data_IF_757218647632
#
_entry.id   IF_757218647632
#
_cell.length_a   1.000
_cell.length_b   1.000
_cell.length_c   1.000
_cell.angle_alpha   90.00
_cell.angle_beta   90.00
_cell.angle_gamma   90.00
#
_symmetry.space_group_name_H-M   'P 1'
#
loop_
_entity.id
_entity.type
_entity.pdbx_description
1 polymer ?
#
# COMPACT_ATOMS: atom_id res chain seq x y z
N UNK A 1 -2.26 2.07 9.91
CA UNK A 1 -1.73 2.89 8.61
C UNK A 1 -0.24 2.64 9.36
N UNK A 2 0.37 2.80 10.56
CA UNK A 2 2.02 2.59 11.06
C UNK A 2 2.15 1.06 10.58
N UNK A 3 1.00 -0.07 11.30
CA UNK A 3 1.69 -1.14 10.95
C UNK A 3 1.76 -1.67 9.50
N UNK A 4 0.88 -1.24 8.67
CA UNK A 4 1.12 -1.60 7.41
C UNK A 4 2.09 -0.72 6.53
N UNK A 5 2.52 0.55 7.19
CA UNK A 5 4.30 1.19 6.59
C UNK A 5 5.09 0.72 7.11
N UNK A 6 5.13 0.05 8.09
CA UNK A 6 5.88 -1.13 9.29
C UNK A 6 6.32 -2.00 8.57
N UNK A 7 5.22 -3.00 7.81
CA UNK A 7 5.26 -4.21 6.97
C UNK A 7 5.62 -3.98 5.77
N UNK A 8 5.60 -2.78 4.59
CA UNK A 8 6.78 -3.14 3.68
C UNK A 8 7.73 -2.44 4.41
N UNK A 9 8.12 -2.19 5.17
CA UNK A 9 10.08 -2.02 5.00
C UNK A 9 10.23 -3.07 6.09
N UNK A 10 9.46 -4.19 6.28
CA UNK A 10 10.45 -5.40 6.30
C UNK A 10 11.50 -5.64 5.37
N UNK A 11 11.86 -6.44 5.99
CA UNK A 11 13.30 -6.94 4.55
C UNK A 11 12.65 -7.56 3.24
N UNK A 12 11.75 -8.85 4.18
CA UNK A 12 11.00 -9.37 3.11
C UNK A 12 10.28 -8.80 1.79
N UNK A 13 9.62 -7.91 2.21
CA UNK A 13 8.54 -7.16 1.70
C UNK A 13 9.41 -6.14 1.14
N UNK A 14 10.23 -5.29 1.80
CA UNK A 14 10.98 -4.35 0.79
C UNK A 14 11.72 -5.00 -0.67
N UNK A 15 12.28 -6.07 -0.22
CA UNK A 15 13.12 -6.67 -1.45
C UNK A 15 12.22 -6.93 -2.28
N UNK A 16 11.04 -7.34 -2.25
CA UNK A 16 10.41 -8.11 -3.12
C UNK A 16 9.55 -7.07 -3.86
N UNK A 17 9.51 -5.84 -2.85
CA UNK A 17 8.92 -4.43 -4.21
C UNK A 17 10.16 -3.77 -4.72
N UNK A 18 11.34 -3.94 -4.57
CA UNK A 18 12.21 -3.55 -5.29
C UNK A 18 12.92 -4.75 -6.36
N UNK A 19 12.84 -5.95 -6.44
CA UNK A 19 12.99 -6.61 -6.95
C UNK A 19 12.09 -6.22 -8.58
N UNK A 20 10.58 -6.15 -7.91
CA UNK A 20 9.56 -5.79 -8.63
C UNK A 20 9.48 -4.70 -9.28
N UNK A 21 10.38 -3.59 -8.62
CA UNK A 21 10.59 -1.95 -9.61
C UNK A 21 11.51 -2.40 -10.63
N UNK A 22 12.81 -3.24 -9.90
CA UNK A 22 13.68 -3.23 -10.97
C UNK A 22 13.34 -4.07 -11.97
N UNK A 23 12.27 -5.15 -12.06
CA UNK A 23 11.56 -5.80 -13.34
C UNK A 23 10.83 -5.20 -14.00
N UNK A 24 10.23 -4.02 -13.40
CA UNK A 24 9.52 -3.24 -14.54
C UNK A 24 10.28 -2.00 -15.38
N UNK A 25 11.43 -1.52 -14.08
CA UNK A 25 12.30 -0.66 -14.81
C UNK A 25 11.01 0.68 -15.01
N UNK A 26 11.22 1.54 -16.28
CA UNK A 26 10.52 2.87 -16.62
C UNK A 26 8.76 2.43 -16.89
N UNK A 27 8.69 1.27 -17.42
CA UNK A 27 7.37 0.83 -18.04
C UNK A 27 5.86 1.32 -17.27
N UNK A 28 5.13 1.96 -16.70
CA UNK A 28 4.39 3.02 -15.95
C UNK A 28 3.39 1.21 -15.85
N UNK A 29 2.73 0.56 -17.17
CA UNK A 29 1.75 -0.64 -17.17
C UNK A 29 2.93 -1.78 -16.50
N UNK A 30 3.91 -1.65 -16.34
CA UNK A 30 4.50 -3.01 -15.58
C UNK A 30 4.76 -2.55 -14.42
N UNK A 31 5.01 -1.26 -13.93
CA UNK A 31 5.17 -0.86 -12.43
C UNK A 31 3.78 -1.77 -11.65
N UNK A 32 2.80 -0.88 -12.34
CA UNK A 32 1.34 -1.57 -11.91
C UNK A 32 1.30 -2.69 -11.83
N UNK A 33 1.38 -3.57 -12.72
CA UNK A 33 0.87 -4.98 -12.78
C UNK A 33 2.00 -5.90 -12.09
N UNK A 34 3.12 -5.64 -11.45
CA UNK A 34 4.19 -6.10 -10.79
C UNK A 34 3.52 -5.68 -9.08
N UNK A 35 3.65 -4.25 -9.07
CA UNK A 35 4.17 -3.30 -7.56
C UNK A 35 2.61 -3.93 -7.11
N UNK A 36 1.44 -3.18 -7.94
CA UNK A 36 0.44 -3.41 -7.34
C UNK A 36 -0.18 -4.59 -6.67
N UNK A 37 -0.32 -6.28 -6.86
CA UNK A 37 -0.17 -7.30 -6.54
C UNK A 37 0.34 -7.69 -5.19
N UNK A 38 1.73 -7.18 -5.06
CA UNK A 38 2.68 -7.34 -3.90
C UNK A 38 1.96 -6.39 -2.64
N UNK A 39 2.07 -5.34 -2.98
CA UNK A 39 1.33 -3.90 -2.05
C UNK A 39 0.03 -4.22 -1.70
N UNK A 40 -0.89 -5.21 -2.63
CA UNK A 40 -2.33 -5.59 -2.01
C UNK A 40 -1.90 -6.54 -0.78
N UNK A 41 -1.30 -7.71 -1.26
CA UNK A 41 -0.97 -8.85 -0.50
C UNK A 41 -0.08 -8.20 0.67
N UNK A 42 0.73 -7.58 0.84
CA UNK A 42 0.92 -6.57 2.21
C UNK A 42 -0.10 -6.07 3.02
N UNK A 43 -0.73 -5.39 2.66
CA UNK A 43 -1.98 -4.71 2.89
C UNK A 43 -3.14 -5.69 3.72
N UNK A 44 -3.27 -6.63 2.78
CA UNK A 44 -4.42 -7.62 3.48
C UNK A 44 -3.87 -8.64 4.35
N UNK A 45 -2.56 -8.94 4.51
CA UNK A 45 -1.95 -9.49 5.88
C UNK A 45 -2.03 -8.63 7.04
N UNK A 46 -2.39 -7.34 6.94
CA UNK A 46 -2.24 -6.65 8.20
C UNK A 46 -3.78 -6.01 8.61
N UNK A 47 -4.13 -5.99 7.66
CA UNK A 47 -5.84 -5.45 7.95
C UNK A 47 -6.87 -6.44 8.86
N UNK A 48 -6.66 -7.57 8.90
CA UNK A 48 -7.33 -8.38 9.59
C UNK A 48 -7.23 -7.98 11.45
N UNK A 49 -5.96 -7.71 11.73
CA UNK A 49 -5.65 -7.06 13.13
C UNK A 49 -6.41 -5.75 13.37
N UNK A 50 -7.47 -5.13 12.49
CA UNK A 50 -7.88 -4.33 12.89
C UNK A 50 -9.73 -4.60 12.42
N UNK A 51 -9.48 -5.64 12.10
CA UNK A 51 -11.46 -6.57 12.17
C UNK A 51 -12.06 -6.51 10.73
N UNK A 52 -11.19 -5.83 9.73
CA UNK A 52 -11.49 -6.20 8.02
C UNK A 52 -10.89 -7.50 7.61
N UNK A 53 -11.42 -7.91 6.97
CA UNK A 53 -11.28 -9.19 6.09
C UNK A 53 -9.96 -8.93 5.66
N UNK A 54 -9.05 -10.24 5.17
CA UNK A 54 -7.91 -10.18 4.53
C UNK A 54 -8.24 -10.44 3.24
N UNK A 55 -9.12 -9.87 2.45
CA UNK A 55 -9.41 -10.40 0.77
C UNK A 55 -9.60 -8.77 0.30
N UNK A 56 -10.30 -8.92 -0.86
CA UNK A 56 -10.15 -7.79 -1.89
C UNK A 56 -11.38 -6.83 -1.24
N UNK A 57 -12.92 -7.71 -0.50
CA UNK A 57 -13.00 -6.69 0.20
C UNK A 57 -13.28 -6.03 1.31
N UNK A 58 -12.26 -6.90 1.99
CA UNK A 58 -11.40 -6.12 3.35
C UNK A 58 -10.94 -4.90 2.71
N UNK A 59 -9.99 -5.00 1.72
CA UNK A 59 -9.06 -4.14 1.12
C UNK A 59 -10.10 -2.91 1.10
N UNK A 60 -10.93 -2.70 0.15
CA UNK A 60 -11.77 -2.15 -0.04
C UNK A 60 -12.35 -1.03 1.15
N UNK A 61 -12.95 -1.88 1.81
CA UNK A 61 -13.59 -1.22 2.96
C UNK A 61 -12.64 -0.73 4.10
N UNK A 62 -11.48 -1.22 4.33
CA UNK A 62 -10.48 -0.11 4.69
C UNK A 62 -9.39 0.92 3.75
N UNK A 63 -10.00 0.97 2.67
CA UNK A 63 -9.57 1.85 1.88
C UNK A 63 -10.74 3.16 1.70
N UNK A 64 -12.36 2.89 1.99
CA UNK A 64 -13.03 3.52 2.41
C UNK A 64 -13.36 4.40 3.78
N UNK A 65 -12.86 3.50 4.61
CA UNK A 65 -12.72 4.22 5.96
C UNK A 65 -11.28 5.15 5.95
N UNK A 66 -10.26 4.78 5.53
CA UNK A 66 -8.96 5.73 5.84
C UNK A 66 -9.69 7.02 5.02
N UNK A 67 -10.07 6.93 3.92
CA UNK A 67 -10.40 8.31 2.99
C UNK A 67 -11.57 9.18 4.06
N UNK A 68 -12.13 8.70 4.70
CA UNK A 68 -13.47 9.25 5.63
C UNK A 68 -12.35 9.60 6.89
N UNK A 69 -11.54 9.19 7.24
CA UNK A 69 -10.85 9.52 8.35
C UNK A 69 -9.32 10.93 8.45
N UNK A 70 -9.47 10.75 7.01
CA UNK A 70 -7.97 11.58 6.12
C UNK A 70 -8.56 13.19 6.08
N UNK A 71 -10.15 12.89 5.99
CA UNK A 71 -10.47 15.00 5.92
C UNK A 71 -10.30 15.23 6.82
N UNK A 72 -10.56 14.35 8.14
CA UNK A 72 -10.98 15.43 9.56
C UNK A 72 -9.68 15.19 10.12
N UNK A 73 -8.65 14.17 9.93
CA UNK A 73 -7.53 13.90 10.66
C UNK A 73 -5.53 13.61 10.08
N UNK A 74 -5.18 14.89 10.14
CA UNK A 74 -4.10 15.24 9.22
C UNK A 74 -3.18 14.38 8.93
N UNK A 75 -2.67 13.06 10.60
CA UNK A 75 -1.96 12.50 10.78
C UNK A 75 -1.69 10.97 10.14
N UNK A 76 -3.14 11.19 9.98
CA UNK A 76 -3.69 9.80 9.07
C UNK A 76 -4.04 10.32 7.48
N UNK A 77 -3.94 11.67 6.78
CA UNK A 77 -3.64 12.10 5.55
C UNK A 77 -2.37 11.52 5.34
N UNK A 78 -1.36 12.20 6.38
CA UNK A 78 0.22 12.00 5.92
C UNK A 78 0.55 10.45 5.82
N UNK A 79 0.14 9.88 6.60
CA UNK A 79 0.42 8.40 6.35
C UNK A 79 -0.23 7.77 5.88
N UNK A 80 -1.48 7.94 4.85
CA UNK A 80 -1.58 7.54 3.57
C UNK A 80 -1.37 8.00 2.64
N UNK A 81 -0.84 9.05 2.65
CA UNK A 81 0.28 9.96 1.44
C UNK A 81 1.38 8.90 1.08
N UNK A 82 2.43 8.76 2.59
CA UNK A 82 3.07 8.10 2.41
C UNK A 82 3.07 6.40 2.08
N UNK A 83 1.56 5.61 2.39
CA UNK A 83 1.46 3.95 2.24
C UNK A 83 1.00 4.36 -0.08
N UNK A 84 0.36 5.73 -0.18
CA UNK A 84 0.22 5.87 -1.68
C UNK A 84 1.69 5.91 -2.92
N UNK A 85 2.85 6.71 -1.88
CA UNK A 85 3.94 6.60 -2.64
C UNK A 85 4.91 5.53 -2.83
N UNK A 86 4.49 4.68 -1.76
CA UNK A 86 5.05 2.83 -2.27
C UNK A 86 4.36 2.11 -2.79
N UNK A 87 3.12 2.55 -2.94
CA UNK A 87 2.55 1.88 -3.98
C UNK A 87 2.60 2.15 -5.33
N UNK A 88 2.89 3.28 -5.62
CA UNK A 88 2.47 4.91 -6.66
C UNK A 88 3.57 5.43 -6.90
N UNK A 89 4.81 5.03 -7.22
CA UNK A 89 6.06 5.50 -7.19
C UNK A 89 5.72 6.91 -8.35
N UNK A 90 5.15 6.72 -9.60
CA UNK A 90 5.00 7.43 -10.24
C UNK A 90 4.30 8.84 -10.79
N UNK A 91 3.19 8.94 -9.71
CA UNK A 91 2.44 10.07 -9.58
C UNK A 91 2.94 11.36 -9.24
N UNK A 92 4.22 11.74 -9.09
CA UNK A 92 4.70 12.81 -8.06
C UNK A 92 5.02 13.91 -9.49
N UNK A 93 3.80 14.32 -10.18
CA UNK A 93 3.42 15.50 -10.90
C UNK A 93 2.62 16.75 -10.27
#
# INVERSE_FOLDING_TARGET
>A
LSDILSAFKNVENEKKMKDALDDAGNDMLMIMQFIFPIATKIQMNVIPKYGFSGDGDGLILFTRTIQKYEKENEKIRMMNSQLRSLVLPVFQQ
#
